data_IF_395555089671
#
_entry.id   IF_395555089671
#
_cell.length_a   1.000
_cell.length_b   1.000
_cell.length_c   1.000
_cell.angle_alpha   90.00
_cell.angle_beta   90.00
_cell.angle_gamma   90.00
#
_symmetry.space_group_name_H-M   'P 1'
#
loop_
_entity.id
_entity.type
_entity.pdbx_description
1 polymer ?
#
# COMPACT_ATOMS: atom_id res chain seq x y z
N UNK A 1 -28.25 28.89 40.39
CA UNK A 1 -27.02 28.57 40.94
C UNK A 1 -26.32 27.59 40.06
N UNK A 2 -25.62 29.03 39.00
CA UNK A 2 -24.58 28.09 37.63
C UNK A 2 -23.32 28.04 38.48
N UNK A 3 -23.11 26.66 38.77
CA UNK A 3 -21.72 26.33 38.66
C UNK A 3 -20.83 26.70 37.80
N UNK A 4 -19.74 27.74 38.18
CA UNK A 4 -18.75 28.16 37.25
C UNK A 4 -17.93 27.14 36.56
N UNK A 5 -18.04 26.51 35.80
CA UNK A 5 -17.17 25.35 35.34
C UNK A 5 -15.95 25.92 35.21
N UNK A 6 -14.75 25.08 36.07
CA UNK A 6 -13.57 25.07 36.24
C UNK A 6 -12.87 25.21 34.19
N UNK A 7 -11.62 25.79 34.20
CA UNK A 7 -10.80 25.86 33.29
C UNK A 7 -10.06 24.09 32.60
N UNK A 8 -10.39 22.88 33.84
CA UNK A 8 -9.72 22.11 33.98
C UNK A 8 -10.83 21.26 33.49
N UNK A 9 -12.31 21.11 33.93
CA UNK A 9 -13.46 20.95 33.00
C UNK A 9 -13.67 20.98 31.92
N UNK A 10 -13.47 21.99 31.45
CA UNK A 10 -13.44 22.12 29.40
C UNK A 10 -12.48 21.47 28.92
N UNK A 11 -11.47 21.15 29.37
CA UNK A 11 -10.11 20.72 28.29
C UNK A 11 -10.55 19.29 28.42
N UNK A 12 -10.75 18.24 30.03
CA UNK A 12 -11.49 16.96 29.67
C UNK A 12 -12.24 16.84 29.12
N UNK A 13 -13.18 17.44 28.96
CA UNK A 13 -14.42 17.67 27.64
C UNK A 13 -14.36 17.04 26.66
N UNK A 14 -13.46 18.42 25.62
CA UNK A 14 -12.98 18.39 24.96
C UNK A 14 -11.82 17.22 24.28
N UNK A 15 -10.94 16.82 24.86
CA UNK A 15 -10.65 15.56 24.95
C UNK A 15 -11.67 14.27 24.99
N UNK A 16 -12.91 14.32 25.72
CA UNK A 16 -13.65 13.03 25.47
C UNK A 16 -14.55 13.23 24.67
N UNK A 17 -14.38 14.07 24.00
CA UNK A 17 -15.76 14.72 22.53
C UNK A 17 -14.53 14.75 20.97
N UNK A 18 -13.05 14.57 21.34
CA UNK A 18 -12.49 15.03 20.29
C UNK A 18 -10.77 13.89 19.96
N UNK A 19 -10.87 13.84 20.86
CA UNK A 19 -9.14 12.97 21.33
C UNK A 19 -9.41 11.81 21.25
N UNK A 20 -10.33 11.15 22.46
CA UNK A 20 -10.63 9.83 22.77
C UNK A 20 -11.48 8.87 21.71
N UNK A 21 -12.42 9.38 21.06
CA UNK A 21 -12.78 8.98 19.85
C UNK A 21 -11.75 8.67 18.61
N UNK A 22 -11.16 10.00 18.75
CA UNK A 22 -10.19 9.86 17.53
C UNK A 22 -9.44 8.40 17.62
N UNK A 23 -8.39 8.47 18.92
CA UNK A 23 -8.08 6.95 19.23
C UNK A 23 -8.30 5.39 19.22
N UNK A 24 -10.09 5.80 19.08
CA UNK A 24 -10.53 4.41 19.06
C UNK A 24 -10.98 4.75 17.53
N UNK A 25 -11.82 5.27 17.09
CA UNK A 25 -11.86 5.10 15.62
C UNK A 25 -10.27 4.80 14.91
N UNK A 26 -9.20 5.39 15.29
CA UNK A 26 -7.98 5.19 14.03
C UNK A 26 -7.55 3.58 14.54
N UNK A 27 -7.49 2.95 15.82
CA UNK A 27 -7.78 1.50 16.30
C UNK A 27 -8.48 0.80 15.88
N UNK A 28 -10.15 1.40 15.63
CA UNK A 28 -11.12 0.40 15.40
C UNK A 28 -10.50 0.24 13.91
N UNK A 29 -10.20 1.24 13.10
CA UNK A 29 -10.27 1.42 11.69
C UNK A 29 -8.94 -0.01 11.32
N UNK A 30 -8.03 0.54 11.67
CA UNK A 30 -6.77 -0.58 11.63
C UNK A 30 -6.72 -2.17 11.75
N UNK A 31 -7.73 -2.21 13.17
CA UNK A 31 -8.17 -3.40 13.52
C UNK A 31 -8.74 -3.93 12.15
N UNK A 32 -10.36 -3.02 12.17
CA UNK A 32 -11.41 -3.83 11.49
C UNK A 32 -11.26 -3.79 9.51
N UNK A 33 -10.27 -2.74 9.37
CA UNK A 33 -9.69 -2.69 7.90
C UNK A 33 -8.60 -4.55 7.85
N UNK A 34 -7.81 -4.23 8.85
CA UNK A 34 -7.03 -5.27 8.64
C UNK A 34 -7.06 -6.49 8.95
N UNK A 35 -8.46 -6.76 9.36
CA UNK A 35 -8.95 -8.06 9.63
C UNK A 35 -9.29 -8.46 8.34
N UNK A 36 -10.52 -7.49 7.60
CA UNK A 36 -11.31 -7.62 6.15
C UNK A 36 -10.37 -8.00 4.74
N UNK A 37 -9.29 -7.33 5.37
CA UNK A 37 -8.25 -7.67 4.06
C UNK A 37 -7.59 -8.89 4.21
N UNK A 38 -7.48 -9.13 5.35
CA UNK A 38 -6.36 -10.48 6.04
C UNK A 38 -7.64 -11.56 5.60
N UNK A 39 -8.95 -11.57 6.10
CA UNK A 39 -10.08 -12.60 5.31
C UNK A 39 -10.64 -12.68 4.48
N UNK A 40 -11.04 -11.61 3.81
CA UNK A 40 -11.75 -11.19 2.35
C UNK A 40 -10.61 -11.75 1.20
N UNK A 41 -9.65 -10.89 1.41
CA UNK A 41 -8.34 -11.12 0.20
C UNK A 41 -7.75 -12.29 0.37
N UNK A 42 -6.73 -12.10 1.47
CA UNK A 42 -5.41 -13.06 1.85
C UNK A 42 -5.85 -14.73 2.06
N UNK A 43 -7.06 -14.85 2.93
CA UNK A 43 -7.24 -15.67 3.39
C UNK A 43 -8.53 -16.77 2.16
N UNK A 44 -10.01 -16.39 2.02
CA UNK A 44 -10.67 -16.51 1.12
C UNK A 44 -10.87 -16.45 -0.37
N UNK A 45 -9.39 -15.60 -0.76
CA UNK A 45 -8.87 -15.23 -1.82
C UNK A 45 -10.18 -14.94 -2.34
N UNK A 46 -11.45 -14.32 -2.00
CA UNK A 46 -13.12 -14.10 -2.85
C UNK A 46 -12.96 -12.82 -3.65
N UNK A 47 -11.62 -11.86 -3.98
CA UNK A 47 -11.71 -11.30 -4.72
C UNK A 47 -10.72 -10.80 -5.34
N UNK A 48 -9.97 -10.79 -6.38
CA UNK A 48 -9.17 -9.88 -7.45
C UNK A 48 -8.98 -8.58 -7.17
N UNK A 49 -8.64 -7.90 -6.54
CA UNK A 49 -8.81 -6.46 -6.22
C UNK A 49 -6.94 -6.00 -6.49
N UNK A 50 -6.98 -4.95 -6.97
CA UNK A 50 -5.77 -4.24 -7.23
C UNK A 50 -5.23 -4.18 -6.30
N UNK A 51 -3.92 -4.51 -5.58
CA UNK A 51 -3.12 -3.89 -4.51
C UNK A 51 -3.33 -2.45 -3.76
N UNK A 52 -2.74 -1.17 -5.16
CA UNK A 52 -3.10 0.09 -4.81
C UNK A 52 -4.44 0.10 -4.12
N UNK A 53 -5.16 -0.23 -4.92
CA UNK A 53 -6.62 -0.60 -4.27
C UNK A 53 -6.91 -0.25 -2.90
N UNK A 54 -5.93 -1.60 -2.23
CA UNK A 54 -6.87 -2.26 -1.18
C UNK A 54 -5.52 -2.02 -0.29
N UNK A 55 -4.46 -1.54 -0.54
CA UNK A 55 -3.03 -0.54 0.32
C UNK A 55 -3.43 0.43 0.73
N UNK A 56 -3.94 1.32 -0.67
CA UNK A 56 -3.91 2.82 -0.66
C UNK A 56 -5.43 3.34 -0.59
N UNK A 57 -5.94 3.16 -2.05
CA UNK A 57 -7.30 3.69 -2.16
C UNK A 57 -8.35 3.61 -0.85
N UNK A 58 -8.61 2.19 -0.25
CA UNK A 58 -9.39 1.77 0.75
C UNK A 58 -9.24 2.38 1.70
N UNK A 59 -8.08 2.82 2.44
CA UNK A 59 -7.57 2.91 3.94
C UNK A 59 -7.93 4.56 3.59
N UNK A 60 -7.84 5.11 2.15
CA UNK A 60 -7.82 6.77 2.04
C UNK A 60 -9.33 7.45 2.00
N UNK A 61 -10.22 6.79 1.09
CA UNK A 61 -11.52 6.62 1.08
C UNK A 61 -12.05 6.11 2.71
N UNK A 62 -12.20 5.34 3.13
CA UNK A 62 -12.62 4.72 4.21
C UNK A 62 -12.18 5.56 5.54
N UNK A 63 -11.26 6.37 5.41
CA UNK A 63 -10.79 7.60 6.69
C UNK A 63 -11.37 8.30 5.84
N UNK A 64 -11.41 9.07 4.97
CA UNK A 64 -12.08 10.10 4.21
C UNK A 64 -13.56 10.14 4.57
N UNK A 65 -14.73 9.16 4.25
CA UNK A 65 -15.67 8.86 4.97
C UNK A 65 -16.03 8.73 6.55
N UNK A 66 -15.44 8.07 7.09
CA UNK A 66 -15.24 8.12 8.94
C UNK A 66 -15.00 9.84 9.33
N UNK A 67 -13.69 10.15 9.01
CA UNK A 67 -13.93 11.70 9.22
C UNK A 67 -14.90 12.67 9.00
N UNK A 68 -15.34 11.90 7.43
CA UNK A 68 -16.55 13.16 7.23
C UNK A 68 -17.68 13.27 8.55
N UNK A 69 -18.32 11.85 8.60
CA UNK A 69 -19.38 11.45 9.59
C UNK A 69 -19.42 11.86 11.07
N UNK A 70 -17.95 11.17 11.37
CA UNK A 70 -17.88 11.80 13.04
C UNK A 70 -17.17 12.96 12.93
N UNK A 71 -16.04 13.36 12.41
CA UNK A 71 -15.25 14.60 12.81
C UNK A 71 -15.65 16.11 11.97
N UNK A 72 -16.68 16.37 11.49
CA UNK A 72 -16.91 17.15 10.68
C UNK A 72 -17.84 17.77 11.99
N UNK A 73 -18.76 17.53 12.48
CA UNK A 73 -19.67 17.65 13.61
C UNK A 73 -19.67 18.02 14.92
N UNK A 74 -17.89 16.88 15.17
CA UNK A 74 -17.25 17.07 16.61
C UNK A 74 -16.48 18.57 16.38
N UNK A 75 -15.47 18.73 15.23
CA UNK A 75 -14.40 20.00 15.22
C UNK A 75 -15.27 21.48 15.43
N UNK A 76 -16.54 21.27 15.38
CA UNK A 76 -17.49 22.93 15.82
C UNK A 76 -17.50 23.19 16.86
N UNK A 77 -17.49 21.96 18.02
CA UNK A 77 -16.96 22.36 19.35
C UNK A 77 -16.16 23.06 19.89
N UNK A 78 -14.97 23.25 18.94
CA UNK A 78 -13.80 24.13 18.99
C UNK A 78 -14.01 25.66 18.26
N UNK A 79 -13.81 26.49 19.33
CA UNK A 79 -13.76 27.54 18.66
C UNK A 79 -12.79 27.96 17.56
N UNK A 80 -12.94 27.95 16.60
CA UNK A 80 -12.22 27.86 15.26
C UNK A 80 -12.16 29.17 14.30
N UNK A 81 -13.30 29.79 14.70
CA UNK A 81 -13.40 31.58 14.00
C UNK A 81 -12.54 32.25 14.53
N UNK A 82 -11.59 32.54 13.37
CA UNK A 82 -10.29 34.13 13.81
C UNK A 82 -10.48 34.28 12.35
N UNK A 83 -10.79 36.30 11.84
CA UNK A 83 -10.52 36.94 11.19
C UNK A 83 -9.52 36.25 9.52
N UNK A 84 -9.90 36.02 8.91
CA UNK A 84 -9.61 35.86 7.72
C UNK A 84 -8.85 33.70 7.60
N UNK A 85 -9.05 33.05 8.39
CA UNK A 85 -8.60 31.83 8.40
C UNK A 85 -9.49 30.34 8.30
N UNK A 86 -9.72 29.41 7.62
CA UNK A 86 -10.49 28.90 7.00
C UNK A 86 -10.10 27.24 8.23
N UNK A 87 -9.94 27.54 9.44
CA UNK A 87 -8.94 26.75 10.43
C UNK A 87 -10.17 25.46 10.87
N UNK A 88 -11.59 24.90 10.25
CA UNK A 88 -12.46 24.09 10.52
C UNK A 88 -11.61 23.09 8.89
N UNK A 89 -11.44 23.75 8.33
CA UNK A 89 -11.02 22.31 6.87
C UNK A 89 -10.04 21.83 7.11
N UNK A 90 -8.83 23.24 7.82
CA UNK A 90 -7.47 22.08 8.46
C UNK A 90 -7.62 21.19 10.07
N UNK A 91 -8.43 20.99 10.05
CA UNK A 91 -8.61 20.40 11.42
C UNK A 91 -9.11 19.36 10.90
N UNK A 92 -10.21 19.34 10.03
CA UNK A 92 -10.61 18.27 9.31
C UNK A 92 -9.45 17.47 8.10
N UNK A 93 -8.74 18.32 7.40
CA UNK A 93 -7.62 17.40 6.67
C UNK A 93 -7.19 16.84 7.36
N UNK A 94 -6.61 17.02 8.80
CA UNK A 94 -5.54 16.61 9.79
C UNK A 94 -5.64 15.13 10.12
N UNK A 95 -7.27 14.91 10.62
CA UNK A 95 -7.67 14.00 10.97
C UNK A 95 -7.89 12.62 10.33
N UNK A 96 -8.21 13.32 8.88
CA UNK A 96 -8.33 12.65 7.61
C UNK A 96 -7.21 11.98 7.22
N UNK A 97 -5.84 12.62 7.24
CA UNK A 97 -4.34 11.86 7.06
C UNK A 97 -4.04 11.25 8.23
N UNK A 98 -4.32 11.93 9.45
CA UNK A 98 -3.64 10.91 10.47
C UNK A 98 -4.51 9.83 10.77
N UNK A 99 -6.04 9.67 10.32
CA UNK A 99 -6.40 8.13 10.06
C UNK A 99 -5.77 7.46 9.11
N UNK A 100 -5.74 7.97 8.15
CA UNK A 100 -4.92 7.10 6.34
C UNK A 100 -4.05 6.29 6.48
N UNK A 101 -3.14 7.59 7.08
CA UNK A 101 -1.50 6.77 6.44
C UNK A 101 -0.96 5.79 7.92
N UNK A 102 -1.40 5.49 8.82
CA UNK A 102 -1.09 4.72 9.62
C UNK A 102 -1.28 3.62 9.31
N UNK A 103 -3.00 3.60 8.57
CA UNK A 103 -3.41 2.42 7.99
C UNK A 103 -2.80 1.54 6.86
N UNK A 104 -2.67 2.87 6.13
CA UNK A 104 -1.98 2.75 4.55
C UNK A 104 -0.54 2.09 4.46
N UNK A 105 0.20 2.24 5.89
CA UNK A 105 1.70 1.74 6.29
C UNK A 105 1.02 0.47 6.43
N UNK A 106 0.21 -0.18 7.63
CA UNK A 106 -0.28 -1.29 8.24
C UNK A 106 -1.03 -2.77 6.70
N UNK A 107 -1.45 -1.45 5.86
CA UNK A 107 -2.22 -2.51 4.85
C UNK A 107 -1.30 -3.16 4.03
N UNK A 108 0.41 -2.27 3.36
CA UNK A 108 1.28 -2.69 2.64
C UNK A 108 2.40 -3.88 3.74
N UNK A 109 2.25 -3.50 4.62
CA UNK A 109 2.64 -4.54 5.62
C UNK A 109 1.87 -5.86 5.87
N UNK A 110 0.52 -5.97 5.94
CA UNK A 110 -0.32 -7.27 5.92
C UNK A 110 0.16 -8.42 4.81
N UNK A 111 0.67 -8.44 3.96
CA UNK A 111 0.33 -9.13 2.68
C UNK A 111 2.02 -9.85 3.24
N UNK A 112 2.99 -8.64 3.42
CA UNK A 112 4.00 -9.40 3.63
C UNK A 112 4.67 -9.91 5.01
N UNK A 113 3.93 -9.48 5.92
CA UNK A 113 3.68 -10.31 7.09
C UNK A 113 3.20 -11.70 6.92
N UNK A 114 2.59 -11.71 6.68
CA UNK A 114 1.65 -13.45 6.42
C UNK A 114 2.30 -14.08 5.56
N UNK A 115 2.79 -13.58 4.50
CA UNK A 115 3.31 -14.38 3.63
C UNK A 115 4.72 -15.32 3.92
N UNK A 116 4.00 -16.84 3.37
CA UNK A 116 4.58 -17.77 4.22
C UNK A 116 6.48 -18.06 3.18
N UNK A 117 7.17 -18.48 3.45
CA UNK A 117 8.32 -18.78 2.53
C UNK A 117 8.10 -20.33 2.07
N UNK A 118 7.49 -20.89 0.95
CA UNK A 118 7.73 -22.16 0.23
C UNK A 118 8.84 -22.62 -0.27
N UNK A 119 9.65 -23.94 0.63
CA UNK A 119 10.62 -24.34 -0.05
C UNK A 119 9.64 -25.08 -1.31
N UNK A 120 10.62 -24.85 -2.29
CA UNK A 120 10.45 -25.98 -3.40
C UNK A 120 11.87 -26.59 -3.63
N UNK A 121 12.31 -28.39 -3.64
CA UNK A 121 13.05 -28.35 -3.95
C UNK A 121 13.10 -28.59 -5.62
N UNK A 122 12.31 -28.60 -6.66
CA UNK A 122 11.74 -28.53 -7.98
C UNK A 122 11.03 -27.08 -8.43
N UNK A 123 11.39 -26.57 -9.46
CA UNK A 123 10.54 -25.47 -10.09
C UNK A 123 8.98 -26.15 -10.25
N UNK A 124 8.95 -27.87 -10.89
CA UNK A 124 7.65 -28.41 -11.24
C UNK A 124 6.75 -28.40 -10.00
N UNK A 125 7.45 -28.33 -8.81
CA UNK A 125 6.36 -28.53 -7.26
C UNK A 125 5.25 -27.13 -6.51
N UNK A 126 5.78 -26.10 -7.91
CA UNK A 126 5.34 -24.77 -7.58
C UNK A 126 3.85 -25.54 -7.25
N UNK A 127 3.25 -26.30 -8.51
CA UNK A 127 1.94 -26.84 -8.79
C UNK A 127 1.48 -27.53 -7.36
N UNK A 128 2.14 -27.62 -6.89
CA UNK A 128 1.49 -28.89 -5.53
C UNK A 128 1.29 -28.69 -4.37
N UNK A 129 1.50 -27.36 -4.19
CA UNK A 129 1.77 -26.52 -2.74
C UNK A 129 0.66 -25.39 -3.13
N UNK A 130 0.17 -25.15 -2.05
CA UNK A 130 -1.16 -23.83 -1.63
C UNK A 130 -0.23 -22.36 -2.05
N UNK A 131 -0.67 -21.85 -3.18
CA UNK A 131 0.24 -20.64 -3.27
C UNK A 131 0.46 -19.97 -2.68
N UNK A 132 1.55 -19.58 -2.45
CA UNK A 132 2.81 -18.77 -1.87
C UNK A 132 3.07 -17.73 -2.22
N UNK A 133 3.61 -16.50 -1.66
CA UNK A 133 4.08 -15.28 -1.90
C UNK A 133 5.33 -15.21 -1.91
N UNK A 134 5.69 -16.20 -1.45
CA UNK A 134 7.21 -16.26 -1.18
C UNK A 134 7.46 -17.36 -1.65
N UNK A 135 8.87 -17.98 -2.42
CA UNK A 135 9.82 -19.23 -2.69
C UNK A 135 11.18 -19.23 -2.29
N UNK A 136 11.39 -20.20 -1.52
CA UNK A 136 12.99 -20.92 -1.97
C UNK A 136 13.11 -21.91 -3.59
N UNK A 137 14.17 -21.78 -3.84
CA UNK A 137 14.23 -22.94 -5.27
C UNK A 137 15.72 -23.69 -5.33
N UNK A 138 15.77 -24.60 -4.30
CA UNK A 138 16.71 -25.71 -5.09
C UNK A 138 17.15 -25.95 -6.20
N UNK A 139 16.43 -26.61 -6.93
CA UNK A 139 16.62 -26.91 -8.32
C UNK A 139 15.72 -26.55 -9.62
N UNK A 140 16.78 -25.87 -10.77
CA UNK A 140 15.96 -25.10 -11.62
C UNK A 140 17.09 -25.03 -12.62
N UNK A 141 16.41 -24.93 -14.05
CA UNK A 141 17.27 -23.84 -14.71
C UNK A 141 16.58 -22.77 -16.01
N UNK A 142 17.29 -21.47 -16.13
CA UNK A 142 16.90 -20.72 -16.69
C UNK A 142 17.06 -20.48 -18.06
N UNK A 143 16.01 -20.77 -19.08
CA UNK A 143 15.72 -20.89 -20.56
C UNK A 143 16.41 -19.65 -21.18
N UNK A 144 17.28 -19.01 -21.33
CA UNK A 144 17.98 -17.93 -21.82
C UNK A 144 17.31 -17.93 -23.51
N UNK A 145 17.15 -18.80 -24.16
CA UNK A 145 16.84 -18.61 -25.66
C UNK A 145 14.98 -18.25 -25.65
N UNK A 146 14.63 -18.51 -24.85
CA UNK A 146 12.99 -18.21 -24.91
C UNK A 146 12.78 -17.52 -23.98
N UNK A 147 13.37 -15.89 -23.84
CA UNK A 147 13.27 -15.19 -22.90
C UNK A 147 11.97 -13.71 -23.51
N UNK A 148 11.21 -13.33 -22.76
CA UNK A 148 10.20 -12.57 -23.11
C UNK A 148 11.16 -11.03 -23.03
N UNK A 149 10.89 -9.91 -23.55
CA UNK A 149 11.41 -9.06 -23.38
C UNK A 149 10.51 -7.89 -23.87
N UNK A 150 10.19 -6.93 -23.26
CA UNK A 150 8.98 -5.74 -23.73
C UNK A 150 9.35 -4.55 -22.90
N UNK A 151 9.20 -3.33 -23.33
CA UNK A 151 9.34 -1.46 -22.93
C UNK A 151 8.55 -0.99 -22.69
N UNK A 152 8.47 -0.01 -21.70
CA UNK A 152 7.24 0.90 -21.22
C UNK A 152 7.67 2.14 -21.32
N UNK A 153 6.98 3.46 -21.25
CA UNK A 153 7.25 4.78 -21.24
C UNK A 153 5.98 4.96 -20.64
N UNK A 154 6.57 5.23 -19.54
CA UNK A 154 5.37 6.37 -18.64
C UNK A 154 6.10 7.83 -18.25
N UNK A 155 4.85 8.93 -18.68
CA UNK A 155 5.27 10.63 -18.23
C UNK A 155 4.82 10.79 -17.29
N UNK A 156 6.12 11.33 -16.00
CA UNK A 156 5.82 11.45 -14.11
C UNK A 156 6.16 12.77 -13.65
N UNK A 157 6.38 12.40 -12.80
CA UNK A 157 7.00 13.39 -12.10
C UNK A 157 5.91 14.86 -11.90
N UNK A 158 6.74 15.92 -11.13
CA UNK A 158 5.90 16.92 -10.98
C UNK A 158 5.67 18.13 -12.35
N UNK A 159 5.06 18.53 -13.00
CA UNK A 159 4.48 19.15 -14.37
C UNK A 159 4.95 18.07 -14.98
N UNK A 160 5.06 16.66 -15.31
CA UNK A 160 5.17 15.68 -16.56
C UNK A 160 7.04 16.00 -16.39
N UNK A 161 7.77 16.62 -15.55
CA UNK A 161 8.92 16.52 -15.82
C UNK A 161 9.64 15.36 -16.11
N UNK A 162 9.47 14.36 -15.58
CA UNK A 162 9.77 13.27 -16.12
C UNK A 162 9.21 12.11 -17.20
N UNK A 163 10.24 11.44 -17.61
CA UNK A 163 10.11 10.29 -18.66
C UNK A 163 10.54 8.88 -18.66
N UNK A 164 9.64 8.20 -17.83
CA UNK A 164 10.33 7.08 -17.16
C UNK A 164 10.20 6.18 -18.38
N UNK A 165 11.09 5.21 -18.70
CA UNK A 165 11.50 3.88 -19.52
C UNK A 165 11.85 2.46 -18.22
N UNK A 166 10.74 2.25 -18.70
CA UNK A 166 11.43 0.28 -18.15
C UNK A 166 11.71 -0.49 -19.12
N UNK A 167 12.01 -1.59 -18.90
CA UNK A 167 12.60 -2.44 -19.60
C UNK A 167 12.21 -3.60 -18.58
N UNK A 168 11.09 -4.65 -19.02
CA UNK A 168 10.30 -5.74 -18.44
C UNK A 168 11.32 -6.75 -19.04
N UNK A 169 11.75 -7.75 -18.36
CA UNK A 169 12.05 -9.30 -18.85
C UNK A 169 11.60 -10.40 -17.96
N UNK A 170 11.15 -11.58 -18.85
CA UNK A 170 11.00 -12.80 -18.04
C UNK A 170 11.42 -13.92 -18.57
N UNK A 171 12.50 -15.01 -18.16
CA UNK A 171 12.92 -15.89 -18.03
C UNK A 171 11.90 -17.04 -17.80
N UNK A 172 11.66 -17.79 -18.83
CA UNK A 172 11.09 -19.41 -18.23
C UNK A 172 12.05 -19.98 -17.27
N UNK A 173 11.35 -20.49 -15.79
CA UNK A 173 12.23 -21.45 -15.48
C UNK A 173 11.47 -22.71 -15.59
N UNK A 174 12.19 -23.61 -16.05
CA UNK A 174 12.53 -25.08 -16.63
C UNK A 174 13.02 -26.11 -15.06
N UNK A 175 12.31 -27.14 -15.01
CA UNK A 175 12.77 -28.54 -14.44
C UNK A 175 14.33 -28.54 -14.88
N UNK A 176 14.81 -28.81 -16.06
CA UNK A 176 16.26 -28.57 -16.48
C UNK A 176 16.49 -28.14 -18.02
N UNK A 177 17.11 -27.83 -18.54
CA UNK A 177 17.25 -26.53 -19.29
C UNK A 177 16.99 -26.75 -20.91
N UNK A 178 15.92 -28.02 -21.08
CA UNK A 178 15.85 -28.61 -22.46
C UNK A 178 14.32 -28.99 -23.26
N UNK A 179 13.39 -29.45 -21.69
CA UNK A 179 12.69 -30.84 -21.95
C UNK A 179 11.08 -30.44 -20.97
N UNK A 180 10.86 -29.25 -21.00
CA UNK A 180 9.37 -29.20 -20.47
C UNK A 180 8.88 -28.40 -21.82
N UNK A 181 7.56 -28.86 -22.22
CA UNK A 181 6.14 -28.57 -23.10
C UNK A 181 5.76 -27.37 -22.11
N UNK A 182 5.86 -27.27 -21.02
CA UNK A 182 4.74 -26.17 -20.34
C UNK A 182 5.67 -25.26 -18.96
N UNK A 183 6.31 -24.14 -19.47
CA UNK A 183 6.78 -23.54 -18.16
C UNK A 183 5.70 -23.57 -17.29
N UNK A 184 6.08 -23.48 -16.19
CA UNK A 184 5.51 -23.92 -14.63
C UNK A 184 5.28 -22.40 -13.73
N UNK A 185 6.95 -21.64 -13.93
CA UNK A 185 7.20 -20.51 -13.36
C UNK A 185 7.87 -19.11 -14.12
N UNK A 186 7.86 -18.25 -14.30
CA UNK A 186 8.88 -16.68 -14.89
C UNK A 186 9.62 -16.41 -14.05
N UNK A 187 10.94 -15.84 -14.02
CA UNK A 187 11.53 -15.34 -13.50
C UNK A 187 11.83 -13.69 -14.34
N UNK A 188 11.19 -12.65 -12.85
CA UNK A 188 10.66 -11.57 -13.66
C UNK A 188 11.76 -10.18 -13.16
N UNK A 189 12.64 -9.71 -13.88
CA UNK A 189 13.29 -8.61 -14.33
C UNK A 189 13.35 -7.42 -14.69
N UNK A 190 12.93 -6.11 -13.91
CA UNK A 190 12.89 -5.07 -13.90
C UNK A 190 13.87 -4.05 -14.33
N UNK A 191 14.08 -3.26 -15.66
CA UNK A 191 15.03 -2.06 -15.69
C UNK A 191 14.23 -1.18 -15.21
N UNK A 192 15.18 0.14 -15.36
CA UNK A 192 14.70 1.34 -15.44
C UNK A 192 15.75 2.58 -15.02
N UNK A 193 14.89 3.32 -15.80
CA UNK A 193 15.68 4.54 -16.20
C UNK A 193 14.91 5.91 -16.38
N UNK A 194 15.03 6.85 -15.60
CA UNK A 194 14.21 8.26 -15.33
C UNK A 194 14.90 9.00 -15.95
N UNK A 195 14.63 10.04 -17.00
CA UNK A 195 14.64 10.78 -17.86
C UNK A 195 14.16 11.97 -18.19
N UNK A 196 14.63 13.56 -18.30
CA UNK A 196 13.85 14.73 -17.91
C UNK A 196 13.40 14.52 -19.23
N UNK A 197 11.65 14.65 -19.01
CA UNK A 197 10.42 14.59 -20.43
C UNK A 197 11.05 15.76 -21.49
N UNK A 198 11.61 17.02 -20.82
CA UNK A 198 12.00 18.29 -21.78
C UNK A 198 12.86 17.45 -22.76
N UNK A 199 13.61 16.52 -22.80
CA UNK A 199 14.98 15.84 -23.31
C UNK A 199 14.00 15.96 -25.15
N UNK A 200 14.62 16.00 -26.48
CA UNK A 200 14.52 16.04 -27.46
C UNK A 200 14.20 14.08 -27.78
N UNK A 201 13.55 14.25 -28.94
CA UNK A 201 13.38 13.05 -29.09
C UNK A 201 14.25 11.71 -29.76
N UNK A 202 15.48 12.43 -30.04
CA UNK A 202 16.72 11.98 -30.30
C UNK A 202 17.36 10.95 -28.58
N UNK A 203 17.64 12.29 -28.03
CA UNK A 203 17.67 11.89 -26.96
C UNK A 203 17.03 10.98 -25.95
N UNK A 204 15.86 10.65 -26.27
CA UNK A 204 15.08 10.02 -25.24
C UNK A 204 15.73 8.70 -26.15
N UNK A 205 15.44 8.58 -27.00
CA UNK A 205 16.09 7.15 -27.92
C UNK A 205 17.35 6.98 -27.38
N UNK A 206 18.13 7.64 -27.65
CA UNK A 206 19.73 7.34 -26.80
C UNK A 206 19.79 6.63 -25.91
N UNK A 207 18.94 7.71 -24.57
CA UNK A 207 18.61 6.92 -23.23
C UNK A 207 18.11 5.35 -23.75
N UNK A 208 17.30 5.12 -24.28
CA UNK A 208 16.42 3.70 -24.41
C UNK A 208 17.35 2.62 -24.55
N UNK A 209 18.36 2.84 -26.11
CA UNK A 209 19.33 2.17 -26.37
C UNK A 209 20.47 1.79 -25.37
N UNK A 210 21.00 2.98 -24.55
CA UNK A 210 21.82 2.99 -23.57
C UNK A 210 20.88 1.50 -22.76
N UNK A 211 19.94 1.87 -21.99
CA UNK A 211 19.29 1.00 -21.20
C UNK A 211 18.85 -0.02 -22.20
N UNK A 212 18.90 -0.60 -22.96
CA UNK A 212 18.89 -1.95 -23.95
C UNK A 212 19.81 -1.98 -23.50
N UNK A 213 20.77 -1.96 -24.20
CA UNK A 213 22.26 -2.27 -24.30
C UNK A 213 23.13 -3.14 -22.70
N UNK A 214 22.57 -2.49 -21.60
CA UNK A 214 22.54 -2.51 -20.38
C UNK A 214 21.96 -4.33 -19.82
N UNK A 215 20.74 -3.96 -20.18
CA UNK A 215 19.81 -4.92 -19.77
C UNK A 215 20.11 -6.44 -21.21
N UNK A 216 20.85 -6.36 -22.17
CA UNK A 216 21.45 -7.14 -23.28
C UNK A 216 22.84 -7.80 -22.44
N UNK A 217 23.62 -6.76 -22.09
CA UNK A 217 24.60 -7.28 -21.75
C UNK A 217 24.20 -8.24 -20.44
N UNK A 218 23.61 -8.01 -19.15
CA UNK A 218 23.37 -8.93 -18.46
C UNK A 218 22.76 -9.82 -18.24
N UNK A 219 21.65 -10.14 -19.64
CA UNK A 219 21.08 -11.62 -20.44
C UNK A 219 22.05 -12.11 -20.19
N UNK A 220 23.11 -11.33 -21.54
CA UNK A 220 24.26 -12.55 -22.15
C UNK A 220 25.14 -12.97 -20.75
N UNK A 221 26.03 -12.09 -19.90
CA UNK A 221 27.01 -12.27 -19.18
C UNK A 221 26.39 -13.13 -17.68
N UNK A 222 25.52 -12.44 -17.00
CA UNK A 222 25.17 -12.43 -15.45
C UNK A 222 24.45 -13.95 -15.71
N UNK A 223 24.52 -14.58 -14.00
CA UNK A 223 23.81 -15.36 -13.91
C UNK A 223 22.63 -14.92 -13.18
N UNK A 224 21.23 -15.38 -13.16
CA UNK A 224 20.27 -14.67 -12.57
C UNK A 224 19.51 -16.05 -11.29
N UNK A 225 20.97 -16.72 -10.90
CA UNK A 225 20.29 -17.87 -9.77
C UNK A 225 21.01 -17.32 -8.57
N UNK A 226 21.70 -15.62 -8.48
CA UNK A 226 22.12 -15.07 -7.35
C UNK A 226 20.61 -14.50 -6.80
N UNK A 227 19.85 -15.70 -6.00
CA UNK A 227 19.26 -14.43 -5.52
C UNK A 227 18.69 -15.91 -4.09
N UNK A 228 18.06 -15.35 -3.09
CA UNK A 228 17.72 -16.21 -1.64
C UNK A 228 16.87 -16.31 -1.39
N UNK A 229 15.65 -16.11 -2.34
CA UNK A 229 14.31 -16.44 -2.45
C UNK A 229 13.48 -15.43 -3.93
N UNK A 230 12.24 -16.00 -3.86
CA UNK A 230 11.34 -15.19 -4.99
C UNK A 230 10.24 -14.34 -4.13
N UNK A 231 9.71 -13.76 -4.76
CA UNK A 231 8.45 -13.39 -4.61
C UNK A 231 7.53 -13.25 -5.48
N UNK A 232 6.39 -13.94 -5.43
CA UNK A 232 5.64 -13.70 -6.88
C UNK A 232 4.43 -12.52 -6.48
N UNK A 233 5.23 -12.18 -8.14
CA UNK A 233 4.19 -10.93 -8.65
C UNK A 233 2.74 -10.40 -8.01
N UNK A 234 2.67 -9.28 -7.22
CA UNK A 234 1.65 -8.46 -6.57
C UNK A 234 0.65 -8.37 -8.08
N UNK A 235 -0.92 -8.14 -7.32
CA UNK A 235 -1.79 -7.61 -8.53
C UNK A 235 -2.11 -5.70 -8.65
N UNK A 236 -0.50 -5.84 -9.52
CA UNK A 236 -0.42 -4.32 -9.27
C UNK A 236 0.07 -3.83 -10.79
N UNK A 237 0.38 -2.82 -11.20
CA UNK A 237 0.87 -2.59 -12.56
C UNK A 237 1.84 -3.13 -12.97
N UNK A 238 2.96 -3.26 -12.02
CA UNK A 238 4.05 -4.27 -12.50
C UNK A 238 4.18 -5.52 -13.35
N UNK A 239 3.00 -6.38 -11.89
CA UNK A 239 2.77 -7.21 -12.35
C UNK A 239 2.02 -7.60 -13.93
N UNK A 240 1.01 -6.77 -14.17
CA UNK A 240 0.53 -6.54 -15.36
C UNK A 240 1.45 -6.39 -16.10
N UNK A 241 2.66 -5.31 -16.50
CA UNK A 241 3.35 -5.08 -17.24
C UNK A 241 4.38 -6.97 -17.39
N UNK A 242 4.41 -7.24 -16.25
CA UNK A 242 5.22 -8.91 -16.12
C UNK A 242 4.66 -9.88 -17.45
N UNK A 243 2.71 -10.04 -17.01
CA UNK A 243 2.40 -10.75 -18.00
C UNK A 243 2.30 -10.31 -19.07
N UNK A 244 2.21 -8.88 -19.36
CA UNK A 244 2.61 -8.70 -21.01
C UNK A 244 3.48 -8.98 -21.81
N UNK A 245 4.64 -9.30 -20.99
CA UNK A 245 5.93 -9.76 -21.17
C UNK A 245 5.86 -10.53 -21.57
N UNK A 246 5.25 -11.85 -20.91
CA UNK A 246 5.33 -13.15 -21.26
C UNK A 246 4.94 -13.46 -22.64
N UNK A 247 4.10 -12.77 -23.94
CA UNK A 247 2.86 -12.73 -24.58
C UNK A 247 4.25 -12.73 -25.56
N UNK A 248 5.45 -12.32 -25.35
CA UNK A 248 6.70 -11.93 -26.24
C UNK A 248 8.24 -13.30 -25.83
N UNK A 249 7.39 -14.42 -25.34
CA UNK A 249 8.23 -15.67 -25.59
C UNK A 249 8.15 -16.12 -26.22
N UNK A 250 9.27 -16.80 -27.25
CA UNK A 250 9.16 -17.07 -28.40
C UNK A 250 8.14 -18.51 -28.29
N UNK A 251 8.64 -19.46 -27.24
CA UNK A 251 8.30 -20.60 -26.84
C UNK A 251 6.52 -20.62 -25.89
N UNK A 252 6.80 -19.55 -25.46
CA UNK A 252 5.94 -19.52 -23.99
C UNK A 252 4.64 -18.71 -24.37
N UNK A 253 4.37 -17.77 -24.97
CA UNK A 253 3.26 -16.86 -25.51
C UNK A 253 1.87 -16.93 -25.05
N UNK A 254 1.68 -18.19 -25.00
CA UNK A 254 0.34 -18.33 -24.07
C UNK A 254 0.10 -18.59 -22.93
N UNK A 255 1.17 -19.04 -21.99
CA UNK A 255 1.16 -19.17 -20.41
C UNK A 255 0.70 -18.55 -19.65
N UNK A 256 0.26 -18.97 -18.67
CA UNK A 256 -0.31 -18.09 -18.05
C UNK A 256 0.58 -18.71 -16.54
N UNK A 257 1.19 -18.61 -16.31
CA UNK A 257 2.59 -19.30 -15.02
C UNK A 257 2.79 -17.93 -14.35
N UNK A 258 2.73 -18.08 -12.98
CA UNK A 258 3.51 -17.18 -12.08
C UNK A 258 4.60 -16.49 -12.80
N UNK A 259 4.46 -15.02 -12.65
CA UNK A 259 6.08 -14.21 -12.19
C UNK A 259 6.67 -14.21 -11.29
N UNK A 260 7.73 -14.86 -10.82
CA UNK A 260 8.57 -14.64 -9.75
C UNK A 260 9.51 -13.75 -9.76
N UNK A 261 10.02 -12.72 -8.85
CA UNK A 261 11.05 -11.84 -8.77
C UNK A 261 11.99 -12.00 -7.66
N UNK A 262 13.65 -12.10 -8.14
CA UNK A 262 14.06 -12.31 -7.64
C UNK A 262 14.99 -11.19 -6.73
N UNK A 263 14.85 -11.93 -5.06
CA UNK A 263 15.15 -10.98 -3.80
C UNK A 263 16.75 -11.03 -3.23
N UNK A 264 17.09 -10.49 -2.38
CA UNK A 264 18.14 -10.84 -2.10
C UNK A 264 18.34 -10.17 -1.01
N UNK A 265 19.22 -10.70 0.00
CA UNK A 265 19.11 -10.33 1.72
C UNK A 265 18.47 -11.66 2.72
N UNK A 266 18.44 -11.39 3.60
CA UNK A 266 17.41 -12.49 4.26
C UNK A 266 16.15 -12.34 4.37
N UNK A 267 15.55 -14.02 4.73
CA UNK A 267 13.79 -13.53 4.54
C UNK A 267 13.55 -12.58 5.38
N UNK A 268 13.51 -12.62 6.53
CA UNK A 268 13.53 -11.57 8.00
C UNK A 268 13.49 -10.01 7.77
N UNK A 269 14.74 -9.87 6.18
CA UNK A 269 14.63 -8.33 6.25
C UNK A 269 12.93 -7.93 5.65
N UNK A 270 12.74 -8.80 4.92
CA UNK A 270 11.49 -8.66 3.69
C UNK A 270 10.32 -7.33 4.50
N UNK A 271 10.54 -7.23 5.99
CA UNK A 271 9.42 -6.17 6.71
C UNK A 271 10.11 -4.85 6.21
N UNK A 272 11.35 -4.80 6.79
CA UNK A 272 12.50 -3.74 7.57
C UNK A 272 11.69 -3.36 8.68
N UNK A 273 11.40 -1.70 8.71
CA UNK A 273 10.84 -1.05 9.63
C UNK A 273 9.28 -1.16 9.59
N UNK A 274 8.59 -1.99 8.70
CA UNK A 274 7.07 -1.48 8.77
C UNK A 274 6.23 -1.33 9.45
N UNK A 275 6.80 -2.10 10.30
CA UNK A 275 5.53 -2.08 11.58
C UNK A 275 5.90 -1.31 12.79
N UNK A 276 7.19 -0.62 13.30
CA UNK A 276 7.59 0.97 13.85
C UNK A 276 7.02 1.75 12.89
N UNK A 277 7.06 1.63 11.65
CA UNK A 277 6.37 3.07 11.07
C UNK A 277 4.79 3.07 11.21
N UNK A 278 3.97 1.67 11.42
CA UNK A 278 2.75 1.50 11.84
C UNK A 278 2.38 2.65 13.04
N UNK A 279 2.98 2.30 14.14
CA UNK A 279 3.02 2.92 15.47
C UNK A 279 3.86 4.25 15.70
N UNK A 280 5.17 5.06 14.67
CA UNK A 280 5.40 6.02 14.79
C UNK A 280 4.26 6.76 13.99
N UNK A 281 3.67 6.28 12.79
CA UNK A 281 2.81 7.26 12.08
C UNK A 281 1.63 7.71 12.83
N UNK A 282 1.20 6.90 13.78
CA UNK A 282 -0.40 6.77 14.45
C UNK A 282 -0.12 7.30 15.32
N UNK A 283 1.29 7.77 16.36
CA UNK A 283 1.50 8.38 16.88
C UNK A 283 1.73 10.06 16.93
N UNK A 284 2.66 10.30 16.16
CA UNK A 284 2.93 11.26 15.77
C UNK A 284 1.47 11.88 15.15
N UNK A 285 0.60 11.10 14.37
CA UNK A 285 -0.94 11.81 13.87
C UNK A 285 -1.94 12.04 15.67
N UNK A 286 -1.45 11.60 16.19
CA UNK A 286 -2.36 11.53 17.81
C UNK A 286 -1.42 12.51 18.03
N UNK A 287 -0.17 12.83 18.65
CA UNK A 287 0.11 14.32 19.33
C UNK A 287 -0.28 15.47 18.09
N UNK A 288 0.12 15.68 16.95
CA UNK A 288 -0.72 16.42 16.06
C UNK A 288 -2.16 16.38 16.75
N UNK A 289 -3.02 15.69 16.59
CA UNK A 289 -3.95 15.98 16.74
C UNK A 289 -4.45 15.99 18.38
N UNK A 290 -3.73 15.92 19.04
CA UNK A 290 -3.77 16.08 20.42
C UNK A 290 -3.52 18.06 20.61
N UNK A 291 -2.03 18.21 20.04
CA UNK A 291 -2.18 19.36 20.27
C UNK A 291 -3.01 20.61 19.47
N UNK A 292 -3.45 20.29 18.31
CA UNK A 292 -4.86 20.75 17.66
C UNK A 292 -6.26 21.15 18.23
N UNK A 293 -6.33 19.90 19.23
CA UNK A 293 -7.71 19.61 20.32
C UNK A 293 -7.21 21.10 21.20
N UNK A 294 -6.19 20.94 22.03
CA UNK A 294 -5.72 21.54 22.74
C UNK A 294 -5.40 22.89 22.80
N UNK A 295 -4.91 23.35 21.70
CA UNK A 295 -4.52 24.86 21.43
C UNK A 295 -5.89 26.08 20.89
N UNK A 296 -7.10 25.51 20.80
CA UNK A 296 -8.16 26.28 20.78
C UNK A 296 -9.32 26.21 21.71
N UNK A 297 -10.23 27.49 21.95
CA UNK A 297 -10.75 27.61 23.01
C UNK A 297 -12.28 26.77 22.61
N UNK A 298 -13.21 26.65 23.71
CA UNK A 298 -14.47 25.56 23.52
C UNK A 298 -15.43 26.55 23.54
N UNK A 299 -16.12 26.40 22.17
CA UNK A 299 -17.24 27.45 21.40
C UNK A 299 -18.45 26.47 22.72
N UNK A 300 -18.88 27.54 23.36
CA UNK A 300 -19.58 26.87 24.91
C UNK A 300 -20.95 26.63 24.16
N UNK A 301 -21.80 27.00 22.90
CA UNK A 301 -23.13 27.00 22.52
C UNK A 301 -22.88 25.82 21.57
N UNK A 302 -22.15 25.32 21.09
CA UNK A 302 -21.70 24.37 20.18
C UNK A 302 -21.38 22.83 20.94
N UNK A 303 -20.93 23.07 21.99
CA UNK A 303 -20.68 21.90 22.83
C UNK A 303 -22.59 21.57 23.80
N UNK A 304 -23.27 22.51 23.96
CA UNK A 304 -24.59 22.76 24.74
C UNK A 304 -24.93 21.59 24.02
N UNK A 305 -25.29 22.06 22.08
CA UNK A 305 -25.76 21.60 21.50
C UNK A 305 -25.16 20.23 21.01
N UNK A 306 -23.79 19.76 21.35
CA UNK A 306 -23.86 18.77 20.99
C UNK A 306 -23.72 17.52 22.30
N UNK A 307 -23.95 18.36 23.75
CA UNK A 307 -24.65 17.41 24.78
C UNK A 307 -25.63 17.28 24.84
N UNK A 308 -26.84 17.93 23.85
CA UNK A 308 -28.33 17.73 24.30
C UNK A 308 -28.21 16.95 23.00
N UNK A 309 -27.77 17.11 21.86
CA UNK A 309 -27.47 15.88 20.79
C UNK A 309 -27.93 14.47 21.25
N UNK A 310 -26.70 14.42 22.14
CA UNK A 310 -26.22 13.11 22.93
C UNK A 310 -26.90 12.40 23.42
N UNK A 311 -27.44 13.54 24.27
CA UNK A 311 -28.57 13.07 25.35
C UNK A 311 -29.62 12.64 24.54
N UNK A 312 -30.21 13.24 23.43
CA UNK A 312 -31.48 12.65 22.69
C UNK A 312 -31.38 11.32 22.26
N UNK A 313 -30.18 10.81 21.47
CA UNK A 313 -29.27 9.98 21.09
C UNK A 313 -29.65 8.45 21.83
N UNK A 314 -29.62 9.11 23.20
CA UNK A 314 -29.24 7.95 24.50
C UNK A 314 -30.49 7.79 25.05
N UNK A 315 -31.40 8.60 24.88
CA UNK A 315 -32.74 8.75 25.06
C UNK A 315 -33.67 7.79 24.07
N UNK A 316 -32.90 7.68 22.94
CA UNK A 316 -34.09 6.90 22.18
C UNK A 316 -33.76 5.34 21.96
N UNK A 317 -32.49 5.26 22.33
CA UNK A 317 -32.18 4.04 22.38
C UNK A 317 -32.44 3.08 23.29
N UNK A 318 -32.90 3.77 24.45
CA UNK A 318 -33.68 3.13 26.02
C UNK A 318 -34.96 2.91 25.24
N UNK A 319 -35.90 3.37 24.67
CA UNK A 319 -37.24 3.29 24.13
C UNK A 319 -37.50 2.63 22.67
N UNK A 320 -36.60 1.37 22.43
CA UNK A 320 -36.54 0.83 21.59
C UNK A 320 -35.78 -0.82 21.88
N UNK A 321 -36.64 -1.16 23.06
CA UNK A 321 -36.72 -2.36 23.99
C UNK A 321 -37.48 -2.99 23.83
#
# INVERSE_FOLDING_TARGET
MYARKTKSDLTVKKLNILFIPYLLISIGLCIGYTFLHWLLIIRLELFSVKDGIIEFLGPLCLALLVSLLFFMRRIKVLNLKRENVKLPGLYWIVVWFSLSIPNIIAQSYLPKAVGKLTRLHNISDIDKHIPSKYYSLDKFGIDKNNVGINHFYQIGGKNSSDYNIYIYVVFPLTRNQKDDTKCKAFLGIKYFKSIPNRLSAREKEENYNSLLAVCQYEIAHNSFDDFTYLEKTHNNYDGDRFKDVILFSRKYSSSHAPVLIPQKGAFEDRLGNQLAWIFISFAIGSVVWLLMVLAPKVHHTELKRFESRSNNLQKWNWFSF
#
